data_IF_485875930964
#
_entry.id   IF_485875930964
#
_cell.length_a   1.000
_cell.length_b   1.000
_cell.length_c   1.000
_cell.angle_alpha   90.00
_cell.angle_beta   90.00
_cell.angle_gamma   90.00
#
_symmetry.space_group_name_H-M   'P 1'
#
loop_
_entity.id
_entity.type
_entity.pdbx_description
1 polymer ?
#
# COMPACT_ATOMS: atom_id res chain seq x y z
N UNK A 1 -0.99 -2.87 -24.77
CA UNK A 1 -1.49 -3.92 -23.81
C UNK A 1 -0.93 -4.40 -22.63
N UNK A 2 0.21 -4.96 -23.14
CA UNK A 2 0.89 -5.67 -22.10
C UNK A 2 1.34 -5.25 -21.44
N UNK A 3 1.92 -4.09 -21.55
CA UNK A 3 2.45 -2.62 -21.01
C UNK A 3 1.41 -2.19 -19.46
N UNK A 4 0.08 -2.27 -20.13
CA UNK A 4 -1.18 -2.04 -18.80
C UNK A 4 -1.10 -2.94 -17.84
N UNK A 5 -0.41 -4.28 -18.13
CA UNK A 5 -0.78 -5.29 -17.34
C UNK A 5 0.50 -4.92 -16.30
N UNK A 6 1.12 -4.83 -17.04
CA UNK A 6 2.77 -4.92 -15.90
C UNK A 6 3.13 -4.08 -14.77
N UNK A 7 2.02 -2.84 -15.23
CA UNK A 7 2.63 -1.41 -13.98
C UNK A 7 1.31 -1.65 -13.10
N UNK A 8 0.04 -2.19 -13.49
CA UNK A 8 -0.91 -2.02 -12.88
C UNK A 8 -0.44 -3.43 -11.48
N UNK A 9 -0.31 -4.41 -12.13
CA UNK A 9 0.42 -5.64 -11.38
C UNK A 9 1.15 -5.14 -10.14
N UNK A 10 2.48 -4.15 -9.90
CA UNK A 10 3.41 -3.03 -9.60
C UNK A 10 2.35 -2.71 -8.64
N UNK A 11 1.86 -1.84 -8.75
CA UNK A 11 0.68 -1.30 -7.75
C UNK A 11 0.03 -1.79 -6.93
N UNK A 12 -0.79 -2.74 -7.06
CA UNK A 12 -1.46 -3.29 -6.01
C UNK A 12 -0.41 -3.99 -5.39
N UNK A 13 0.38 -4.94 -5.61
CA UNK A 13 1.63 -5.62 -4.62
C UNK A 13 2.74 -4.51 -4.19
N UNK A 14 2.73 -3.25 -4.56
CA UNK A 14 3.73 -2.32 -4.19
C UNK A 14 3.10 -1.52 -2.59
N UNK A 15 1.75 -1.77 -2.79
CA UNK A 15 1.15 -1.31 -1.28
C UNK A 15 1.23 -2.20 -0.16
N UNK A 16 1.80 -3.64 -0.59
CA UNK A 16 2.23 -5.12 0.57
C UNK A 16 3.58 -5.65 0.64
N UNK A 17 4.25 -5.36 -0.74
CA UNK A 17 5.14 -5.70 -0.34
C UNK A 17 6.40 -4.61 -0.07
N UNK A 18 6.81 -4.16 1.05
CA UNK A 18 7.17 -3.38 1.45
C UNK A 18 8.49 -3.42 2.11
N UNK A 19 9.88 -3.12 1.57
CA UNK A 19 11.43 -3.62 2.36
C UNK A 19 11.08 -2.55 3.38
N UNK A 20 12.51 -2.30 4.13
CA UNK A 20 12.48 -1.95 5.36
C UNK A 20 12.37 -0.32 5.84
N UNK A 21 12.24 0.60 4.20
CA UNK A 21 12.00 1.73 4.20
C UNK A 21 10.98 2.45 3.71
N UNK A 22 9.91 1.14 3.81
CA UNK A 22 8.50 2.05 2.88
C UNK A 22 7.99 2.95 4.12
N UNK A 23 6.96 3.64 3.59
CA UNK A 23 6.31 4.65 4.50
C UNK A 23 4.37 5.21 4.13
N UNK A 24 4.23 5.45 4.63
CA UNK A 24 2.82 6.13 4.54
C UNK A 24 2.70 7.26 5.07
N UNK A 25 2.35 8.68 4.74
CA UNK A 25 1.84 9.67 5.70
C UNK A 25 0.53 10.27 5.24
N UNK A 26 -0.04 10.83 6.29
CA UNK A 26 -1.24 10.86 6.20
C UNK A 26 -1.61 12.00 7.11
N UNK A 27 -2.43 13.33 6.33
CA UNK A 27 -2.74 14.96 6.50
C UNK A 27 -4.12 15.01 6.40
N UNK A 28 -4.79 15.63 7.79
CA UNK A 28 -5.68 16.33 7.51
C UNK A 28 -5.60 17.58 6.36
N UNK A 29 -6.82 17.32 5.59
CA UNK A 29 -7.09 18.57 4.73
C UNK A 29 -8.45 19.08 4.83
N UNK A 30 -8.82 19.97 4.45
CA UNK A 30 -10.22 21.05 4.15
C UNK A 30 -11.05 20.34 3.61
N UNK A 31 -11.05 19.26 2.78
CA UNK A 31 -11.70 18.64 2.24
C UNK A 31 -11.65 16.75 2.22
N UNK A 32 -10.52 16.28 3.02
CA UNK A 32 -10.66 14.90 3.56
C UNK A 32 -8.99 14.83 4.12
N UNK A 33 -8.57 14.24 3.50
CA UNK A 33 -7.04 13.63 3.76
C UNK A 33 -6.26 14.32 2.67
N UNK A 34 -4.94 14.46 2.61
CA UNK A 34 -3.94 14.32 1.76
C UNK A 34 -2.86 12.94 2.48
N UNK A 35 -1.95 12.18 1.35
CA UNK A 35 -1.23 11.50 1.88
C UNK A 35 -0.12 11.28 0.90
N UNK A 36 0.93 10.94 1.24
CA UNK A 36 2.37 10.60 0.85
C UNK A 36 2.52 8.68 0.82
N UNK A 37 2.82 8.42 0.24
CA UNK A 37 3.21 6.51 0.19
C UNK A 37 4.30 6.55 -0.21
N UNK A 38 5.59 6.13 0.05
CA UNK A 38 6.57 5.73 -0.29
C UNK A 38 6.87 4.46 -0.11
N UNK A 39 7.04 3.68 -1.10
CA UNK A 39 7.45 2.15 -1.69
C UNK A 39 9.05 1.81 -1.75
N UNK A 40 9.83 1.11 -1.06
CA UNK A 40 10.66 0.54 -2.06
C UNK A 40 10.95 -0.99 -1.78
N UNK A 41 11.01 -1.37 -2.81
CA UNK A 41 11.44 -3.16 -2.59
C UNK A 41 12.65 -3.70 -2.12
N UNK A 42 12.73 -4.81 -1.78
CA UNK A 42 14.13 -5.67 -1.89
C UNK A 42 14.82 -5.92 -3.25
N UNK A 43 15.11 -6.24 -3.13
CA UNK A 43 16.27 -6.95 -4.20
C UNK A 43 15.68 -8.29 -4.60
N UNK A 44 14.94 -9.08 -3.95
CA UNK A 44 14.68 -10.18 -4.40
C UNK A 44 13.08 -10.40 -5.13
N UNK A 45 12.91 -9.36 -4.50
CA UNK A 45 11.03 -9.02 -5.27
C UNK A 45 11.19 -8.11 -6.00
N UNK A 46 12.17 -7.54 -6.94
CA UNK A 46 12.84 -6.90 -8.31
C UNK A 46 13.21 -8.12 -8.90
N UNK A 47 13.99 -8.88 -8.73
CA UNK A 47 14.66 -9.94 -9.22
C UNK A 47 13.07 -10.98 -9.86
N UNK A 48 12.37 -11.38 -8.85
CA UNK A 48 11.38 -12.06 -8.79
C UNK A 48 10.41 -11.16 -10.48
N UNK A 49 10.37 -10.22 -10.11
CA UNK A 49 9.69 -9.67 -11.11
C UNK A 49 10.20 -9.47 -12.44
N UNK A 50 11.42 -9.34 -12.48
CA UNK A 50 11.99 -9.10 -13.49
C UNK A 50 12.26 -10.17 -14.59
N UNK A 51 11.89 -11.52 -14.12
CA UNK A 51 12.30 -13.38 -15.02
C UNK A 51 10.23 -12.69 -15.18
N UNK A 52 9.30 -12.57 -14.26
CA UNK A 52 8.15 -12.75 -14.44
C UNK A 52 7.76 -11.69 -15.79
N UNK A 53 8.39 -10.71 -15.76
CA UNK A 53 8.10 -8.95 -16.43
C UNK A 53 9.31 -9.21 -17.14
N UNK A 54 9.81 -9.76 -18.38
CA UNK A 54 11.16 -9.49 -19.02
C UNK A 54 10.80 -8.24 -19.67
N UNK A 55 11.23 -7.02 -19.56
CA UNK A 55 11.62 -5.86 -20.61
C UNK A 55 11.72 -6.13 -21.85
N UNK A 56 10.93 -6.05 -22.79
CA UNK A 56 11.23 -5.90 -24.19
C UNK A 56 12.40 -5.03 -24.35
N UNK A 57 13.28 -5.31 -24.93
CA UNK A 57 14.00 -4.97 -25.71
C UNK A 57 14.45 -3.14 -25.67
N UNK A 58 15.79 -2.93 -25.05
CA UNK A 58 17.39 -2.00 -25.90
C UNK A 58 17.33 -1.04 -24.40
N UNK A 59 18.33 -1.51 -24.16
CA UNK A 59 19.93 -0.46 -23.67
C UNK A 59 19.25 1.00 -22.87
N UNK A 60 17.87 0.92 -22.70
CA UNK A 60 17.57 2.02 -21.19
C UNK A 60 17.26 1.69 -19.76
N UNK A 61 17.20 1.79 -19.11
CA UNK A 61 16.84 1.20 -17.38
C UNK A 61 15.42 1.83 -17.42
N UNK A 62 14.62 1.56 -18.11
CA UNK A 62 12.99 1.50 -18.01
C UNK A 62 12.57 1.77 -16.29
N UNK A 63 11.71 2.16 -15.63
CA UNK A 63 11.49 2.16 -14.30
C UNK A 63 10.19 1.19 -14.56
N UNK A 64 10.12 -0.18 -13.59
CA UNK A 64 9.03 -0.49 -13.96
C UNK A 64 7.61 0.01 -14.16
N UNK A 65 7.82 0.64 -13.23
CA UNK A 65 6.55 1.81 -13.27
C UNK A 65 5.54 2.61 -14.38
N UNK A 66 4.31 2.70 -14.82
CA UNK A 66 4.57 3.65 -15.65
C UNK A 66 3.65 4.99 -14.78
N UNK A 67 4.12 6.16 -14.63
CA UNK A 67 3.71 6.64 -13.59
C UNK A 67 2.31 7.25 -14.05
N UNK A 68 2.45 7.52 -15.37
CA UNK A 68 1.19 8.29 -15.88
C UNK A 68 -0.46 7.33 -15.78
N UNK A 69 0.06 6.18 -16.10
CA UNK A 69 -0.66 5.33 -15.86
C UNK A 69 -1.40 4.90 -14.70
N UNK A 70 0.25 4.73 -13.45
CA UNK A 70 -0.74 4.66 -11.87
C UNK A 70 -1.21 5.90 -11.77
N UNK A 71 -0.88 7.13 -12.31
CA UNK A 71 -1.74 8.67 -11.41
C UNK A 71 -3.37 8.20 -12.28
N UNK A 72 -3.20 7.55 -13.94
CA UNK A 72 -4.35 7.73 -14.19
C UNK A 72 -5.49 6.69 -13.60
N UNK A 73 -5.48 5.45 -13.00
CA UNK A 73 -6.06 4.56 -12.27
C UNK A 73 -6.82 5.30 -10.73
N UNK A 74 -5.65 5.51 -10.55
CA UNK A 74 -6.01 6.24 -8.66
C UNK A 74 -6.76 7.19 -8.84
N UNK A 75 -6.50 8.63 -10.06
CA UNK A 75 -7.47 9.12 -10.46
C UNK A 75 -9.20 8.73 -10.49
N UNK A 76 -9.14 7.70 -11.48
CA UNK A 76 -10.54 6.55 -11.50
C UNK A 76 -11.06 6.47 -10.54
N UNK A 77 -10.27 5.99 -9.41
CA UNK A 77 -10.92 5.65 -8.05
C UNK A 77 -11.17 7.13 -7.34
N UNK A 78 -11.50 8.05 -7.43
CA UNK A 78 -11.63 9.54 -7.34
C UNK A 78 -10.65 10.30 -5.99
N UNK A 79 -9.33 9.78 -6.26
CA UNK A 79 -8.22 10.40 -5.33
C UNK A 79 -7.95 11.54 -6.33
N UNK A 80 -7.82 12.42 -5.90
CA UNK A 80 -7.40 13.67 -6.27
C UNK A 80 -6.05 14.18 -6.35
N UNK A 81 -5.34 15.07 -6.91
CA UNK A 81 -3.96 15.23 -7.25
C UNK A 81 -3.22 14.61 -7.60
N UNK A 82 -3.37 13.34 -7.87
CA UNK A 82 -2.49 12.01 -7.67
C UNK A 82 -1.17 12.63 -8.50
N UNK A 83 0.08 12.38 -8.02
CA UNK A 83 1.11 12.70 -8.68
C UNK A 83 2.46 11.36 -8.17
N UNK A 84 2.53 10.39 -9.35
CA UNK A 84 3.58 9.19 -9.21
C UNK A 84 5.08 9.64 -9.43
N UNK A 85 5.66 9.19 -9.24
CA UNK A 85 7.33 9.32 -9.08
C UNK A 85 7.80 7.59 -8.76
N UNK A 86 8.10 7.36 -10.24
CA UNK A 86 9.15 6.20 -10.13
C UNK A 86 10.86 6.48 -9.95
N UNK A 87 11.70 5.42 -8.55
CA UNK A 87 12.96 6.01 -8.96
C UNK A 87 13.71 4.96 -9.24
N UNK A 88 14.05 4.46 -10.26
CA UNK A 88 14.55 3.68 -10.70
C UNK A 88 13.73 2.75 -10.65
N UNK A 89 14.17 0.96 -10.42
CA UNK A 89 13.46 -0.06 -10.39
C UNK A 89 12.93 -0.39 -9.53
N UNK A 90 12.97 0.22 -7.87
CA UNK A 90 12.74 -0.39 -6.40
C UNK A 90 12.53 0.61 -5.74
N UNK A 91 11.88 1.27 -6.33
CA UNK A 91 10.93 2.33 -5.11
C UNK A 91 10.00 3.23 -6.40
N UNK A 92 9.11 3.27 -5.49
CA UNK A 92 7.34 4.42 -5.83
C UNK A 92 7.55 5.29 -4.74
N UNK A 93 7.09 6.41 -5.33
CA UNK A 93 6.25 7.39 -4.64
C UNK A 93 4.73 7.97 -5.16
N UNK A 94 3.97 7.98 -4.27
CA UNK A 94 2.21 8.28 -4.68
C UNK A 94 2.19 9.05 -3.81
N UNK A 95 1.84 10.57 -4.22
CA UNK A 95 0.82 11.31 -3.39
C UNK A 95 -0.76 11.66 -3.64
N UNK A 96 -1.54 12.00 -2.95
CA UNK A 96 -2.91 12.15 -3.89
C UNK A 96 -3.56 12.77 -2.16
N UNK A 97 -4.78 13.36 -2.87
CA UNK A 97 -5.95 14.11 -1.85
C UNK A 97 -7.32 12.57 -1.52
N UNK A 98 -7.74 11.83 -0.84
CA UNK A 98 -8.67 11.68 -0.17
C UNK A 98 -9.77 12.33 0.18
N UNK A 99 -11.02 12.72 -0.69
CA UNK A 99 -12.12 13.38 0.07
C UNK A 99 -12.82 12.64 0.72
N UNK A 100 -13.66 13.21 2.14
CA UNK A 100 -14.25 12.72 3.11
C UNK A 100 -15.04 11.62 2.64
N UNK A 101 -15.43 11.62 1.36
CA UNK A 101 -16.34 10.52 1.20
C UNK A 101 -15.93 10.12 -0.73
N UNK A 102 -16.80 9.44 -1.15
CA UNK A 102 -16.67 8.93 -2.36
C UNK A 102 -15.32 8.55 -3.40
N UNK A 103 -14.41 7.41 -2.58
CA UNK A 103 -13.29 7.09 -2.57
C UNK A 103 -13.45 5.58 -2.28
N UNK A 104 -12.59 4.67 -2.67
CA UNK A 104 -12.04 3.34 -1.92
C UNK A 104 -11.57 3.36 -0.59
N UNK A 105 -10.67 4.45 -0.43
CA UNK A 105 -10.47 4.32 0.42
C UNK A 105 -11.10 4.91 1.95
N UNK A 106 -11.54 5.71 1.90
CA UNK A 106 -13.12 6.35 3.12
C UNK A 106 -13.81 5.04 2.88
N UNK A 107 -14.76 4.64 1.85
CA UNK A 107 -16.02 3.62 1.51
C UNK A 107 -15.62 2.40 2.36
N UNK A 108 -14.32 1.53 2.12
CA UNK A 108 -13.79 0.87 2.89
C UNK A 108 -13.67 0.71 4.46
N UNK A 109 -13.40 2.11 5.36
CA UNK A 109 -13.11 2.18 5.97
C UNK A 109 -11.52 2.37 6.63
N UNK A 110 -11.06 2.37 5.55
CA UNK A 110 -9.22 2.24 5.79
C UNK A 110 -8.63 3.61 6.05
N UNK A 111 -9.60 4.89 5.40
CA UNK A 111 -9.14 6.19 6.14
C UNK A 111 -10.15 6.82 6.46
N UNK A 112 -10.62 6.76 8.11
CA UNK A 112 -11.08 7.63 8.99
C UNK A 112 -11.42 8.70 9.47
N UNK A 113 -12.23 9.82 9.33
CA UNK A 113 -12.21 11.09 10.03
C UNK A 113 -12.91 11.04 11.32
N UNK A 114 -12.36 11.53 12.09
CA UNK A 114 -13.27 11.99 13.59
C UNK A 114 -13.60 13.13 13.22
N UNK A 115 -14.56 13.63 14.45
CA UNK A 115 -15.28 14.71 14.28
C UNK A 115 -14.61 15.93 14.21
N UNK A 116 -13.64 16.22 15.32
CA UNK A 116 -12.83 17.29 15.23
C UNK A 116 -11.44 17.49 14.07
N UNK A 117 -12.24 16.57 13.24
CA UNK A 117 -11.21 16.97 12.23
C UNK A 117 -9.68 15.91 12.12
N UNK A 118 -9.73 15.37 12.57
CA UNK A 118 -8.55 14.25 12.74
C UNK A 118 -8.84 12.76 11.89
N UNK A 119 -7.70 12.35 11.54
CA UNK A 119 -7.54 11.67 10.38
C UNK A 119 -6.56 10.14 10.99
N UNK A 120 -7.59 8.92 10.96
CA UNK A 120 -6.76 7.73 11.20
C UNK A 120 -6.74 6.78 10.12
N UNK A 121 -5.84 5.82 10.31
CA UNK A 121 -6.19 4.65 9.50
C UNK A 121 -6.43 3.45 10.20
N UNK A 122 -7.48 2.72 9.55
CA UNK A 122 -7.66 1.11 10.51
C UNK A 122 -7.50 0.27 9.23
N UNK A 123 -6.69 -0.41 9.72
CA UNK A 123 -6.76 -1.83 9.23
C UNK A 123 -7.57 -3.02 9.86
N UNK A 124 -7.80 -3.54 9.03
CA UNK A 124 -8.70 -4.68 9.99
C UNK A 124 -9.10 -5.77 8.60
N UNK A 125 -9.49 -7.01 8.54
CA UNK A 125 -9.63 -7.90 7.54
C UNK A 125 -10.99 -7.53 7.07
N UNK A 126 -12.22 -6.74 8.05
CA UNK A 126 -13.46 -6.46 6.90
C UNK A 126 -13.14 -5.03 6.31
N UNK A 127 -11.94 -4.79 6.70
CA UNK A 127 -11.69 -3.04 5.96
C UNK A 127 -11.06 -3.67 4.52
N UNK A 128 -9.99 -4.28 4.62
CA UNK A 128 -9.27 -4.71 3.49
C UNK A 128 -10.16 -5.55 2.68
N UNK A 129 -11.02 -6.66 3.11
CA UNK A 129 -11.78 -7.09 2.19
C UNK A 129 -12.59 -6.40 1.35
N UNK A 130 -13.51 -5.08 2.11
CA UNK A 130 -14.30 -3.75 1.95
C UNK A 130 -13.65 -3.16 0.59
N UNK A 131 -12.16 -3.08 0.98
CA UNK A 131 -11.47 -2.14 -0.24
C UNK A 131 -10.76 -2.89 -1.17
N UNK A 132 -10.44 -4.54 -1.07
CA UNK A 132 -10.64 -4.99 -2.23
C UNK A 132 -11.96 -5.32 -2.89
N UNK A 133 -13.10 -5.14 -2.61
CA UNK A 133 -14.54 -5.08 -3.56
C UNK A 133 -14.70 -3.64 -4.26
N UNK A 134 -14.41 -2.77 -3.60
CA UNK A 134 -14.61 -1.67 -4.36
C UNK A 134 -12.99 -0.98 -5.19
N UNK A 135 -12.33 -1.95 -5.15
CA UNK A 135 -10.88 -1.66 -6.50
C UNK A 135 -10.96 -2.16 -7.54
N UNK A 136 -11.21 -1.51 -8.65
CA UNK A 136 -11.44 -2.21 -10.03
C UNK A 136 -10.90 -3.60 -10.06
N UNK A 137 -11.17 -4.37 -11.23
CA UNK A 137 -11.14 -5.54 -11.59
C UNK A 137 -9.50 -5.86 -11.66
N UNK A 138 -8.64 -5.23 -12.27
CA UNK A 138 -7.51 -5.24 -12.74
C UNK A 138 -6.57 -5.09 -11.31
N UNK A 139 -7.11 -3.86 -10.62
CA UNK A 139 -5.91 -4.12 -9.05
C UNK A 139 -6.78 -4.79 -8.24
N UNK A 140 -7.89 -5.73 -8.06
CA UNK A 140 -8.29 -7.21 -7.52
C UNK A 140 -7.64 -8.10 -7.81
N UNK A 141 -7.08 -8.12 -9.22
CA UNK A 141 -6.54 -9.45 -9.46
C UNK A 141 -5.13 -9.33 -9.34
N UNK A 142 -4.01 -8.65 -9.09
CA UNK A 142 -2.58 -8.28 -8.66
C UNK A 142 -2.94 -8.73 -6.91
N UNK A 143 -3.78 -8.26 -6.12
CA UNK A 143 -3.71 -8.55 -5.09
C UNK A 143 -4.10 -9.71 -4.02
N UNK A 144 -4.51 -10.35 -5.55
CA UNK A 144 -4.36 -11.79 -5.85
C UNK A 144 -3.21 -12.71 -5.53
N UNK A 145 -2.41 -11.85 -6.11
CA UNK A 145 -0.90 -12.67 -5.90
C UNK A 145 -0.33 -12.52 -4.88
N UNK A 146 -0.75 -11.36 -3.82
CA UNK A 146 -0.34 -11.88 -2.42
C UNK A 146 -0.37 -12.82 -2.04
N UNK A 147 -1.65 -13.76 -2.22
CA UNK A 147 -1.89 -14.88 -1.78
C UNK A 147 -2.24 -14.37 0.01
N UNK A 148 -2.55 -13.25 0.17
CA UNK A 148 -2.39 -12.18 1.56
C UNK A 148 -3.63 -12.82 2.55
N UNK A 149 -3.84 -13.21 3.45
CA UNK A 149 -5.05 -13.92 4.39
C UNK A 149 -5.75 -12.45 4.69
N UNK A 150 -5.49 -11.24 4.92
CA UNK A 150 -6.65 -9.93 4.76
C UNK A 150 -6.91 -9.33 4.31
N UNK A 151 -6.69 -10.33 2.41
CA UNK A 151 -7.69 -9.87 1.12
C UNK A 151 -8.25 -11.57 1.14
N UNK A 152 -7.91 -12.46 1.30
CA UNK A 152 -8.36 -13.17 0.81
C UNK A 152 -9.41 -14.47 2.29
N UNK A 153 -9.26 -13.97 3.32
CA UNK A 153 -9.95 -14.41 4.33
C UNK A 153 -9.62 -15.59 5.40
N UNK A 154 -8.63 -16.28 4.47
CA UNK A 154 -7.96 -17.48 5.00
C UNK A 154 -7.57 -17.00 6.29
N UNK A 155 -7.40 -18.38 7.40
CA UNK A 155 -7.26 -17.90 8.65
C UNK A 155 -5.80 -19.07 8.64
N UNK A 156 -4.95 -18.31 8.99
CA UNK A 156 -3.42 -18.44 9.37
C UNK A 156 -2.78 -17.78 10.10
N UNK A 157 -1.05 -18.68 10.48
CA UNK A 157 -0.17 -17.31 11.15
C UNK A 157 0.37 -16.95 10.68
N UNK A 158 1.32 -16.11 11.01
CA UNK A 158 2.29 -15.28 9.84
C UNK A 158 3.33 -16.31 9.38
N UNK A 159 3.97 -16.96 10.06
CA UNK A 159 4.78 -18.15 9.56
C UNK A 159 4.34 -18.85 8.34
N UNK A 160 2.57 -19.32 8.77
CA UNK A 160 2.14 -20.28 7.80
C UNK A 160 1.89 -19.07 6.62
N UNK A 161 1.35 -18.34 6.65
CA UNK A 161 1.60 -17.12 5.28
C UNK A 161 3.35 -16.87 4.36
N UNK A 162 3.98 -16.66 5.40
CA UNK A 162 5.67 -16.43 5.00
C UNK A 162 6.02 -17.66 4.33
N UNK A 163 5.76 -19.15 5.01
CA UNK A 163 5.91 -20.54 4.19
C UNK A 163 5.58 -20.84 2.81
N UNK A 164 4.16 -20.31 2.74
CA UNK A 164 3.09 -20.02 1.74
C UNK A 164 3.69 -19.11 1.11
N UNK A 165 4.19 -18.22 0.81
CA UNK A 165 5.20 -17.14 0.23
C UNK A 165 6.38 -17.81 -0.18
N UNK A 166 7.41 -18.24 0.61
CA UNK A 166 8.42 -19.10 0.40
C UNK A 166 8.40 -20.53 -0.75
N UNK A 167 7.40 -20.97 -1.24
CA UNK A 167 7.02 -22.14 -1.54
C UNK A 167 6.27 -21.56 -3.00
N UNK A 168 5.68 -20.34 -3.16
CA UNK A 168 5.09 -20.24 -4.31
C UNK A 168 6.59 -18.86 -5.09
N UNK A 169 7.19 -18.39 -4.51
CA UNK A 169 8.15 -17.12 -5.09
C UNK A 169 9.29 -17.58 -4.72
N UNK A 170 9.31 -18.20 -3.47
CA UNK A 170 11.36 -18.26 -3.02
C UNK A 170 11.31 -17.71 -2.00
N UNK A 171 12.40 -18.68 -0.97
CA UNK A 171 12.73 -18.35 0.46
C UNK A 171 12.93 -16.74 0.60
N UNK A 172 13.89 -15.93 -0.54
CA UNK A 172 14.31 -14.70 -0.58
C UNK A 172 13.37 -13.74 -0.32
N UNK A 173 12.30 -13.92 -1.15
CA UNK A 173 11.40 -12.97 -1.17
C UNK A 173 10.76 -13.02 0.05
N UNK A 174 10.15 -14.65 0.61
CA UNK A 174 9.75 -14.60 1.51
C UNK A 174 10.55 -13.84 3.18
N UNK A 175 11.87 -14.30 2.82
CA UNK A 175 12.88 -13.30 3.81
C UNK A 175 12.80 -11.87 3.90
N UNK A 176 12.88 -11.21 2.49
CA UNK A 176 12.37 -9.87 2.41
C UNK A 176 11.21 -9.50 2.93
N UNK A 177 9.77 -10.27 2.66
CA UNK A 177 8.49 -9.99 2.99
C UNK A 177 8.69 -9.90 4.79
N UNK A 178 8.90 -10.79 5.31
CA UNK A 178 9.50 -11.20 6.94
C UNK A 178 10.01 -10.24 7.49
N UNK A 179 11.37 -9.42 6.86
CA UNK A 179 11.87 -8.46 7.25
C UNK A 179 11.55 -7.06 6.53
N UNK A 180 10.16 -6.94 6.38
CA UNK A 180 9.73 -5.77 5.81
C UNK A 180 9.00 -5.22 7.11
N UNK A 181 9.25 -4.19 6.98
CA UNK A 181 8.31 -2.91 7.82
C UNK A 181 7.79 -1.63 7.28
N UNK A 182 6.49 -1.01 7.47
CA UNK A 182 6.13 0.26 7.00
C UNK A 182 5.86 0.93 8.26
N UNK A 183 6.47 2.37 7.88
CA UNK A 183 6.65 3.24 8.80
C UNK A 183 5.02 4.19 8.53
N UNK A 184 3.84 4.44 9.41
CA UNK A 184 2.82 5.26 9.38
C UNK A 184 3.21 6.69 10.00
N UNK A 185 2.95 7.45 9.22
CA UNK A 185 3.31 8.79 9.79
C UNK A 185 1.86 9.62 9.75
N UNK A 186 1.49 9.84 11.16
CA UNK A 186 -0.16 10.40 10.79
C UNK A 186 0.00 12.22 11.42
N UNK A 187 -0.42 12.87 11.02
CA UNK A 187 -0.59 14.28 11.33
C UNK A 187 -2.01 14.43 11.83
N UNK A 188 -1.62 15.28 12.88
CA UNK A 188 -2.98 15.79 13.50
C UNK A 188 -3.63 16.90 12.92
N UNK A 189 -4.31 17.52 13.20
CA UNK A 189 -4.69 18.72 13.21
C UNK A 189 -3.72 20.32 13.72
N UNK A 190 -3.55 19.52 14.70
CA UNK A 190 -2.62 20.63 15.79
C UNK A 190 -0.93 20.41 15.34
N UNK A 191 -0.67 19.76 13.82
CA UNK A 191 0.62 20.05 13.03
C UNK A 191 1.38 19.35 14.08
N UNK A 192 1.06 18.23 15.38
CA UNK A 192 1.47 17.10 15.46
C UNK A 192 1.77 16.01 14.58
N UNK A 193 2.40 15.01 14.54
CA UNK A 193 2.73 13.81 14.06
C UNK A 193 3.06 12.36 15.27
N UNK A 194 2.04 11.59 14.91
CA UNK A 194 2.42 10.23 15.68
C UNK A 194 3.18 8.96 14.25
N UNK A 195 4.23 8.93 14.58
CA UNK A 195 4.83 8.17 14.03
C UNK A 195 5.18 6.66 14.63
N UNK A 196 4.49 5.65 13.53
CA UNK A 196 4.53 4.05 14.12
C UNK A 196 5.28 3.24 13.42
N UNK A 197 5.18 2.17 13.53
CA UNK A 197 5.59 0.80 12.28
C UNK A 197 5.04 0.10 12.86
N UNK A 198 4.61 -1.07 11.79
CA UNK A 198 3.77 -2.49 11.46
C UNK A 198 4.57 -3.61 10.51
N UNK A 199 4.86 -4.33 10.88
CA UNK A 199 5.49 -5.29 10.14
C UNK A 199 4.83 -5.80 8.75
N UNK A 200 5.18 -6.08 7.39
CA UNK A 200 4.33 -6.15 6.37
C UNK A 200 3.62 -7.29 6.33
N UNK A 201 4.09 -8.63 7.01
CA UNK A 201 3.47 -9.59 6.96
C UNK A 201 2.13 -9.33 8.19
N UNK A 202 2.24 -9.08 8.89
CA UNK A 202 1.10 -8.71 10.08
C UNK A 202 0.15 -7.63 9.46
N UNK A 203 0.44 -6.31 8.64
CA UNK A 203 -0.44 -5.70 7.75
C UNK A 203 -1.39 -6.11 6.90
N UNK A 204 -0.14 -7.68 6.28
CA UNK A 204 -1.10 -8.94 4.85
C UNK A 204 -2.02 -9.78 5.78
N UNK A 205 -1.58 -10.16 6.94
CA UNK A 205 -1.99 -11.46 7.65
C UNK A 205 -2.71 -10.67 9.26
N UNK A 206 -3.49 -9.55 9.29
CA UNK A 206 -4.10 -8.80 10.09
C UNK A 206 -5.42 -9.49 10.62
N UNK A 207 -5.08 -9.98 11.93
CA UNK A 207 -6.71 -10.70 12.47
C UNK A 207 -7.12 -10.23 13.09
N UNK A 208 -6.56 -8.87 13.77
CA UNK A 208 -7.60 -7.73 14.76
C UNK A 208 -7.68 -6.75 13.47
N UNK A 209 -8.18 -5.52 14.79
CA UNK A 209 -7.72 -4.24 14.16
C UNK A 209 -6.74 -3.42 14.77
N UNK A 210 -5.81 -2.86 13.82
CA UNK A 210 -4.54 -1.89 13.60
C UNK A 210 -4.80 -0.59 13.46
N UNK A 211 -4.77 -0.03 14.20
CA UNK A 211 -5.50 1.78 13.99
C UNK A 211 -4.10 2.82 14.36
N UNK A 212 -4.02 3.48 13.34
CA UNK A 212 -3.03 4.59 13.47
C UNK A 212 -3.20 5.94 13.50
N UNK A 213 -3.86 7.26 14.27
CA UNK A 213 -4.26 8.14 14.68
C UNK A 213 -2.87 9.24 14.66
N UNK A 214 -3.29 10.64 14.38
CA UNK A 214 -2.66 11.90 14.69
C UNK A 214 -2.67 12.11 16.19
N UNK A 215 -2.21 12.58 16.70
CA UNK A 215 -1.76 13.21 17.99
C UNK A 215 -3.36 14.21 18.28
N UNK A 216 -4.04 13.48 19.06
CA UNK A 216 -5.41 14.47 19.60
C UNK A 216 -4.65 16.18 20.23
N UNK A 217 -5.62 17.07 19.86
CA UNK A 217 -5.45 18.12 20.18
C UNK A 217 -5.42 18.10 22.23
N UNK A 218 -4.80 18.10 23.06
CA UNK A 218 -5.17 17.69 24.42
C UNK A 218 -4.59 16.42 25.07
N UNK A 219 -4.05 15.53 24.13
CA UNK A 219 -3.13 14.59 24.72
C UNK A 219 -1.49 14.73 25.10
N UNK A 220 -1.33 15.04 26.50
CA UNK A 220 -0.14 15.32 26.52
C UNK A 220 0.60 13.94 27.24
N UNK A 221 1.93 13.39 26.77
CA UNK A 221 2.84 12.40 27.67
C UNK A 221 3.20 11.84 28.20
#
# INVERSE_FOLDING_TARGET
MMKQITVFLFLAVSLFFTSCKSSVSVKPSAVGADFDVSISFGSAFCGLFSAVFPSEKGGETRSFFDDAQIAQVLTATGIQNVRVKSNGQTSLQISGSAAASGNPLVDSGIIVFSPDGNVSLVFSLQNLQALYGLLPFELASYIDMLMAPAFTGEEMTDGEYIDSVATVYGKNVADELNDGEVKFNIHGTDARTNSSSLSAVKLLNVTGTVRFCGKRAGEND
#
